data_IF_889518482141
#
_entry.id   IF_889518482141
#
_cell.length_a   1.000
_cell.length_b   1.000
_cell.length_c   1.000
_cell.angle_alpha   90.00
_cell.angle_beta   90.00
_cell.angle_gamma   90.00
#
_symmetry.space_group_name_H-M   'P 1'
#
loop_
_entity.id
_entity.type
_entity.pdbx_description
1 polymer ?
#
# COMPACT_ATOMS: atom_id res chain seq x y z
N UNK A 1 -16.10 -8.80 11.38
CA UNK A 1 -15.74 -8.87 10.09
C UNK A 1 -14.39 -8.75 9.58
N UNK A 2 -14.20 -10.54 9.60
CA UNK A 2 -12.82 -10.96 8.92
C UNK A 2 -12.66 -11.48 8.13
N UNK A 3 -12.95 -11.09 6.82
CA UNK A 3 -13.06 -11.66 5.30
C UNK A 3 -12.13 -11.38 4.46
N UNK A 4 -11.52 -10.20 4.47
CA UNK A 4 -10.86 -9.78 3.63
C UNK A 4 -9.22 -9.92 3.87
N UNK A 5 -9.07 -9.73 4.90
CA UNK A 5 -7.35 -10.37 5.74
C UNK A 5 -6.85 -11.66 4.99
N UNK A 6 -8.07 -12.64 4.72
CA UNK A 6 -7.86 -14.19 5.06
C UNK A 6 -7.55 -14.35 3.20
N UNK A 7 -8.30 -13.37 2.63
CA UNK A 7 -8.57 -13.50 1.01
C UNK A 7 -7.24 -13.20 0.54
N UNK A 8 -6.84 -11.97 1.34
CA UNK A 8 -5.57 -11.34 0.52
C UNK A 8 -4.47 -12.19 1.31
N UNK A 9 -4.25 -12.88 2.12
CA UNK A 9 -3.27 -13.79 2.01
C UNK A 9 -2.92 -15.10 1.52
N UNK A 10 -4.24 -15.13 0.79
CA UNK A 10 -4.13 -17.27 0.46
C UNK A 10 -3.40 -16.34 -0.87
N UNK A 11 -4.05 -15.36 -2.00
CA UNK A 11 -3.75 -15.07 -3.34
C UNK A 11 -2.18 -14.97 -3.39
N UNK A 12 -2.39 -16.08 -4.75
CA UNK A 12 -0.76 -16.40 -5.11
C UNK A 12 0.16 -14.96 -5.71
N UNK A 13 -0.90 -14.22 -6.41
CA UNK A 13 -0.72 -12.90 -6.62
C UNK A 13 0.31 -11.78 -5.41
N UNK A 14 -0.21 -12.44 -4.18
CA UNK A 14 0.35 -11.13 -2.89
C UNK A 14 1.37 -11.83 -2.58
N UNK A 15 2.08 -13.09 -3.29
CA UNK A 15 2.99 -13.96 -2.48
C UNK A 15 4.45 -13.36 -1.77
N UNK A 16 5.29 -12.55 -2.75
CA UNK A 16 5.89 -11.52 -2.63
C UNK A 16 5.55 -10.33 -1.46
N UNK A 17 4.87 -9.75 -2.10
CA UNK A 17 4.52 -8.77 -1.25
C UNK A 17 4.62 -9.21 0.16
N UNK A 18 3.30 -10.06 0.45
CA UNK A 18 3.20 -10.79 2.02
C UNK A 18 4.79 -11.41 2.17
N UNK A 19 5.40 -11.94 1.66
CA UNK A 19 6.67 -12.65 2.00
C UNK A 19 7.57 -10.94 2.54
N UNK A 20 7.45 -10.21 1.75
CA UNK A 20 8.90 -8.75 1.86
C UNK A 20 7.95 -8.29 3.11
N UNK A 21 6.66 -8.00 3.24
CA UNK A 21 6.08 -7.17 4.84
C UNK A 21 6.21 -7.88 5.56
N UNK A 22 6.11 -9.65 5.76
CA UNK A 22 6.60 -10.40 6.76
C UNK A 22 7.59 -10.80 6.88
N UNK A 23 9.25 -10.38 6.31
CA UNK A 23 10.12 -10.40 6.86
C UNK A 23 10.73 -8.63 7.95
N UNK A 24 9.71 -8.14 7.68
CA UNK A 24 10.08 -6.04 8.24
C UNK A 24 8.79 -6.79 9.70
N UNK A 25 7.93 -7.33 9.66
CA UNK A 25 7.31 -7.34 10.45
C UNK A 25 7.90 -7.67 12.07
N UNK A 26 7.35 -6.56 13.12
CA UNK A 26 7.81 -7.06 14.42
C UNK A 26 6.51 -6.43 15.18
N UNK A 27 6.24 -7.97 16.61
CA UNK A 27 5.49 -7.76 17.52
C UNK A 27 5.82 -6.79 17.97
N UNK A 28 4.65 -5.78 18.73
CA UNK A 28 4.77 -4.78 20.02
C UNK A 28 5.79 -5.49 20.97
N UNK A 29 6.36 -5.23 21.77
CA UNK A 29 7.42 -5.78 22.83
C UNK A 29 6.75 -4.91 23.87
N UNK A 30 6.83 -3.41 23.84
CA UNK A 30 6.68 -2.35 25.24
C UNK A 30 5.62 -1.57 24.87
N UNK A 31 4.91 -1.50 26.36
CA UNK A 31 3.57 -0.21 26.01
C UNK A 31 3.10 0.22 24.67
N UNK A 32 4.82 1.49 25.07
CA UNK A 32 4.71 2.25 23.82
C UNK A 32 4.78 1.80 22.60
N UNK A 33 4.90 0.62 22.42
CA UNK A 33 4.97 -0.07 20.40
C UNK A 33 3.26 -0.28 20.55
N UNK A 34 2.70 -0.72 21.55
CA UNK A 34 1.17 -0.66 21.44
C UNK A 34 0.65 0.46 20.94
N UNK A 35 1.03 1.40 21.50
CA UNK A 35 0.34 3.14 20.75
C UNK A 35 0.59 2.93 19.09
N UNK A 36 1.62 2.15 18.66
CA UNK A 36 2.04 2.93 17.23
C UNK A 36 1.38 0.99 16.73
N UNK A 37 0.80 0.04 16.93
CA UNK A 37 0.42 -1.09 16.81
C UNK A 37 -0.83 -1.08 15.36
N UNK A 38 -0.54 -2.00 14.36
CA UNK A 38 -2.10 -1.79 13.99
C UNK A 38 -2.16 -3.84 13.37
N UNK A 39 -3.21 -4.51 13.99
CA UNK A 39 -3.51 -5.75 13.42
C UNK A 39 -2.19 -6.74 14.44
N UNK A 40 -2.38 -6.34 15.60
CA UNK A 40 -1.05 -7.16 16.52
C UNK A 40 0.71 -6.84 15.88
N UNK A 41 0.88 -5.99 15.07
CA UNK A 41 2.22 -5.53 14.66
C UNK A 41 2.56 -4.02 14.38
N UNK A 42 3.27 -4.02 14.92
CA UNK A 42 3.81 -2.42 14.94
C UNK A 42 3.99 -2.10 13.76
N UNK A 43 3.86 -0.34 13.74
CA UNK A 43 3.19 0.00 12.65
C UNK A 43 4.38 0.48 11.74
N UNK A 44 4.79 -0.20 10.94
CA UNK A 44 5.98 0.53 9.99
C UNK A 44 5.81 1.46 8.58
N UNK A 45 4.52 2.28 9.30
CA UNK A 45 3.95 3.55 8.01
C UNK A 45 4.24 4.67 9.16
N UNK A 46 4.45 6.10 8.99
CA UNK A 46 3.99 7.01 9.49
C UNK A 46 2.18 7.26 9.68
N UNK A 47 1.71 8.19 10.50
CA UNK A 47 0.36 7.73 10.74
C UNK A 47 -0.33 8.96 9.64
N UNK A 48 0.29 9.94 9.74
CA UNK A 48 0.15 10.84 8.44
C UNK A 48 -0.34 10.38 7.00
N UNK A 49 0.71 9.15 6.72
CA UNK A 49 1.10 8.70 5.51
C UNK A 49 -0.40 7.18 5.36
N UNK A 50 -0.68 6.72 6.65
CA UNK A 50 -1.94 5.80 7.04
C UNK A 50 -3.03 6.98 6.38
N UNK A 51 -3.66 7.82 6.92
CA UNK A 51 -4.32 9.01 6.98
C UNK A 51 -4.47 8.95 5.13
N UNK A 52 -3.19 9.68 4.92
CA UNK A 52 -3.04 9.69 3.14
C UNK A 52 -3.48 8.90 2.14
N UNK A 53 -3.64 7.45 2.82
CA UNK A 53 -3.78 6.49 1.80
C UNK A 53 -4.88 6.26 2.23
N UNK A 54 -6.09 6.65 3.41
CA UNK A 54 -7.19 6.86 3.42
C UNK A 54 -8.03 7.84 2.72
N UNK A 55 -7.00 9.23 2.69
CA UNK A 55 -7.88 10.19 1.99
C UNK A 55 -7.90 9.73 0.03
N UNK A 56 -7.09 8.71 -0.17
CA UNK A 56 -6.84 8.21 -1.38
C UNK A 56 -7.72 7.25 -2.22
N UNK A 57 -7.88 6.11 -1.21
CA UNK A 57 -8.78 5.28 -1.03
C UNK A 57 -10.41 5.69 -1.89
N UNK A 58 -10.94 4.77 -2.95
CA UNK A 58 -11.95 5.20 -3.64
C UNK A 58 -13.29 4.52 -2.70
N UNK A 59 -14.40 5.26 -2.64
CA UNK A 59 -15.44 5.11 -1.70
C UNK A 59 -15.55 3.58 -1.67
N UNK A 60 -16.00 3.32 -0.75
CA UNK A 60 -16.14 1.73 -0.38
C UNK A 60 -15.14 0.27 -0.63
N UNK A 61 -13.91 1.10 -0.85
CA UNK A 61 -12.13 0.13 -0.54
C UNK A 61 -11.84 0.54 0.74
N UNK A 62 -11.93 -0.35 1.86
CA UNK A 62 -11.70 -0.25 3.20
C UNK A 62 -9.96 0.32 2.92
N UNK A 63 -9.17 0.36 4.05
CA UNK A 63 -7.84 0.06 4.50
C UNK A 63 -7.16 -0.91 5.64
N UNK A 64 -6.93 -2.07 4.61
CA UNK A 64 -6.21 -3.15 5.67
C UNK A 64 -4.96 -3.01 5.78
N UNK A 65 -5.00 -3.53 7.42
CA UNK A 65 -3.72 -3.68 7.76
C UNK A 65 -2.99 -4.69 7.01
N UNK A 66 -1.65 -5.01 6.62
CA UNK A 66 -0.91 -6.22 6.46
C UNK A 66 0.56 -6.01 7.10
N UNK A 67 0.35 -6.84 8.19
CA UNK A 67 1.74 -6.66 8.92
C UNK A 67 2.43 -5.51 9.33
N UNK A 68 1.33 -4.69 9.88
CA UNK A 68 1.66 -3.40 10.44
C UNK A 68 2.10 -2.11 9.31
N UNK A 69 1.89 -2.57 8.09
CA UNK A 69 1.66 -1.49 6.71
C UNK A 69 -0.24 -1.90 6.39
N UNK A 70 -0.67 -0.57 6.08
CA UNK A 70 -2.18 -0.33 5.69
C UNK A 70 -1.36 -0.54 4.34
N UNK A 71 -2.89 -1.27 3.58
CA UNK A 71 -3.32 -1.50 2.35
C UNK A 71 -4.24 -0.99 1.77
N UNK A 72 -4.49 -1.49 0.50
CA UNK A 72 -5.75 -1.59 -0.59
C UNK A 72 -5.77 -2.91 -1.33
N UNK A 73 -6.96 -3.58 -1.29
CA UNK A 73 -6.90 -4.58 -2.26
C UNK A 73 -8.40 -4.42 -2.66
N UNK A 74 -8.31 -5.23 -3.82
CA UNK A 74 -9.62 -5.70 -4.30
C UNK A 74 -9.53 -6.91 -4.65
N UNK A 75 -10.95 -7.81 -4.28
CA UNK A 75 -10.69 -8.91 -4.94
C UNK A 75 -9.59 -10.00 -4.60
N UNK A 76 -9.06 -10.10 -2.83
CA UNK A 76 -8.24 -10.58 -2.36
C UNK A 76 -6.99 -10.20 -3.08
N UNK A 77 -6.55 -8.96 -4.07
CA UNK A 77 -5.36 -9.01 -4.46
C UNK A 77 -5.13 -7.42 -4.11
N UNK A 78 -3.75 -7.29 -3.26
CA UNK A 78 -3.86 -6.22 -3.01
C UNK A 78 -3.10 -5.14 -4.52
N UNK A 79 -3.29 -3.91 -4.13
CA UNK A 79 -3.47 -2.70 -5.01
C UNK A 79 -2.53 -1.97 -4.64
N UNK A 80 -2.17 -1.28 -3.45
CA UNK A 80 -1.19 -0.50 -2.99
C UNK A 80 -0.90 -0.74 -1.58
N UNK A 81 0.20 -0.28 -1.16
CA UNK A 81 0.35 -0.43 0.53
C UNK A 81 1.18 0.88 0.76
N UNK A 82 1.08 1.65 1.58
CA UNK A 82 1.70 2.69 2.13
C UNK A 82 3.18 2.42 3.16
N UNK A 83 4.16 2.72 2.72
CA UNK A 83 5.36 2.09 3.54
C UNK A 83 6.52 3.29 4.20
N UNK A 84 6.67 2.81 5.48
CA UNK A 84 8.16 4.20 5.41
C UNK A 84 7.21 5.07 5.96
N UNK A 85 7.47 6.55 5.79
CA UNK A 85 7.58 7.90 6.25
C UNK A 85 6.57 8.34 5.00
N UNK A 86 6.64 8.27 3.95
CA UNK A 86 6.07 9.38 2.46
C UNK A 86 5.67 8.13 1.54
N UNK A 87 6.28 7.13 1.15
CA UNK A 87 5.81 6.08 -0.02
C UNK A 87 4.71 5.47 -0.17
N UNK A 88 4.06 5.28 -1.53
CA UNK A 88 2.51 4.18 -2.09
C UNK A 88 3.67 3.91 -3.08
N UNK A 89 3.52 2.21 -2.50
CA UNK A 89 4.08 1.45 -3.62
C UNK A 89 2.32 0.51 -4.03
N UNK A 90 2.53 1.04 -5.30
CA UNK A 90 1.47 0.68 -6.35
C UNK A 90 1.67 -0.56 -7.33
N UNK A 91 0.34 -1.31 -7.34
CA UNK A 91 1.05 -2.48 -8.56
C UNK A 91 0.37 -2.06 -9.77
N UNK A 92 1.40 -1.80 -10.95
CA UNK A 92 0.64 -1.27 -12.15
C UNK A 92 2.41 -1.91 -13.02
N UNK A 93 1.62 -2.06 -13.97
CA UNK A 93 2.91 -2.34 -15.27
C UNK A 93 3.74 -1.15 -15.24
N UNK A 94 3.46 -0.37 -15.41
CA UNK A 94 4.05 1.59 -16.02
C UNK A 94 3.26 2.24 -14.99
N UNK A 95 4.11 3.14 -14.69
CA UNK A 95 3.48 4.56 -13.63
C UNK A 95 3.08 5.56 -15.03
N UNK A 96 2.20 6.24 -14.72
CA UNK A 96 2.10 7.57 -15.58
C UNK A 96 3.38 8.47 -15.65
N UNK A 97 3.35 9.04 -16.39
CA UNK A 97 4.12 10.17 -16.89
C UNK A 97 4.14 11.44 -15.42
N UNK A 98 5.07 12.20 -15.07
CA UNK A 98 5.28 13.28 -13.93
C UNK A 98 4.89 13.13 -12.90
N UNK A 99 4.58 11.70 -12.41
CA UNK A 99 4.71 11.52 -10.88
C UNK A 99 5.90 11.50 -10.39
N UNK A 100 6.52 12.16 -9.32
CA UNK A 100 7.60 11.34 -7.91
C UNK A 100 7.74 10.13 -7.51
N UNK A 101 8.64 9.75 -8.17
CA UNK A 101 8.84 8.77 -8.09
C UNK A 101 10.19 8.77 -6.99
N UNK A 102 9.89 7.07 -6.73
CA UNK A 102 11.30 6.52 -5.68
C UNK A 102 12.29 5.79 -6.17
N UNK A 103 13.45 5.25 -5.42
CA UNK A 103 14.33 4.23 -6.14
C UNK A 103 13.29 2.63 -5.54
N UNK A 104 13.78 2.07 -6.56
CA UNK A 104 13.48 0.67 -6.84
C UNK A 104 13.16 -0.08 -5.63
N UNK A 105 12.32 -0.85 -5.35
CA UNK A 105 12.80 -1.78 -3.76
C UNK A 105 12.75 -3.16 -4.08
N UNK A 106 13.74 -3.61 -4.46
CA UNK A 106 13.60 -5.04 -4.79
C UNK A 106 13.35 -6.09 -3.44
N UNK A 107 13.01 -7.46 -3.86
CA UNK A 107 11.84 -7.85 -4.82
C UNK A 107 10.58 -7.36 -5.50
N UNK A 108 10.24 -6.09 -4.81
CA UNK A 108 8.93 -6.11 -5.45
C UNK A 108 8.84 -4.84 -6.69
N UNK A 109 9.66 -4.70 -7.01
CA UNK A 109 9.80 -4.01 -8.40
C UNK A 109 10.06 -4.81 -9.63
N UNK A 110 10.64 -5.98 -9.32
CA UNK A 110 10.86 -7.01 -10.25
C UNK A 110 9.45 -7.70 -10.52
N UNK A 111 8.65 -7.26 -9.47
CA UNK A 111 7.44 -8.22 -10.36
C UNK A 111 6.00 -7.07 -9.94
N UNK A 112 6.12 -5.94 -10.56
CA UNK A 112 4.94 -5.38 -11.23
C UNK A 112 4.69 -4.04 -9.80
N UNK A 113 5.83 -4.28 -9.10
CA UNK A 113 5.24 -3.19 -8.16
C UNK A 113 6.31 -1.60 -8.03
N UNK A 114 5.61 -0.14 -8.23
CA UNK A 114 6.45 0.89 -8.37
C UNK A 114 5.82 1.55 -7.31
N UNK A 115 6.93 2.26 -6.94
CA UNK A 115 7.00 3.36 -5.75
C UNK A 115 7.17 4.72 -6.07
N UNK A 116 6.22 5.51 -5.33
CA UNK A 116 5.46 6.89 -5.86
C UNK A 116 5.92 7.55 -4.46
N UNK A 117 5.93 8.79 -4.45
CA UNK A 117 5.69 9.78 -3.08
C UNK A 117 4.57 10.14 -3.02
N UNK A 118 3.71 10.10 -1.75
CA UNK A 118 2.60 10.33 -1.60
C UNK A 118 2.01 11.46 -1.41
N UNK A 119 3.13 12.79 -1.22
CA UNK A 119 2.76 13.92 -1.37
C UNK A 119 3.47 14.43 -2.42
N UNK A 120 3.94 14.08 -3.53
CA UNK A 120 3.95 14.91 -4.58
C UNK A 120 4.55 16.17 -4.53
N UNK A 121 5.55 16.71 -3.82
CA UNK A 121 6.45 18.01 -3.31
C UNK A 121 6.01 18.89 -4.57
N UNK A 122 6.64 18.18 -5.79
CA UNK A 122 6.98 19.36 -7.09
C UNK A 122 5.64 19.54 -7.83
N UNK A 123 4.79 19.77 -7.35
CA UNK A 123 2.81 20.26 -8.11
C UNK A 123 2.36 20.04 -7.08
N UNK A 124 1.05 21.01 -7.06
CA UNK A 124 0.69 21.77 -6.61
C UNK A 124 -0.18 20.33 -5.72
N UNK A 125 -0.34 20.77 -4.16
CA UNK A 125 -0.96 19.60 -3.75
C UNK A 125 -2.47 18.96 -4.14
N UNK A 126 -3.51 19.97 -4.48
CA UNK A 126 -4.77 19.10 -5.38
C UNK A 126 -4.64 18.49 -6.34
N UNK A 127 -3.51 18.86 -7.48
CA UNK A 127 -3.34 17.79 -8.41
C UNK A 127 -2.34 16.98 -8.27
N UNK A 128 -1.62 17.09 -7.34
CA UNK A 128 -1.08 15.79 -6.60
C UNK A 128 -2.07 14.89 -6.15
N UNK A 129 -2.86 15.20 -4.96
CA UNK A 129 -3.81 14.18 -4.62
C UNK A 129 -4.75 13.91 -5.84
N UNK A 130 -5.13 14.57 -6.67
CA UNK A 130 -5.86 14.30 -7.77
C UNK A 130 -5.22 12.86 -8.63
N UNK A 131 -3.86 13.01 -9.04
CA UNK A 131 -3.18 12.34 -10.00
C UNK A 131 -3.37 11.07 -9.15
N UNK A 132 -2.84 10.96 -7.52
CA UNK A 132 -2.34 10.17 -6.85
C UNK A 132 -3.62 9.10 -7.04
N UNK A 133 -5.15 9.60 -6.36
CA UNK A 133 -5.91 9.42 -6.82
C UNK A 133 -6.35 8.40 -7.66
N UNK A 134 -6.10 9.15 -8.95
CA UNK A 134 -6.11 8.28 -10.28
C UNK A 134 -5.77 7.41 -10.40
N UNK A 135 -3.93 7.09 -9.91
CA UNK A 135 -2.90 6.03 -9.67
C UNK A 135 -3.70 5.11 -8.88
N UNK A 136 -4.38 5.12 -7.89
CA UNK A 136 -4.61 4.06 -6.73
C UNK A 136 -5.54 3.17 -7.44
N UNK A 137 -6.94 4.31 -7.90
CA UNK A 137 -7.53 3.30 -9.00
C UNK A 137 -7.08 3.02 -9.99
N UNK A 138 -6.65 3.20 -10.90
CA UNK A 138 -5.47 2.27 -11.95
C UNK A 138 -5.24 0.78 -11.21
N UNK A 139 -4.31 1.01 -10.56
CA UNK A 139 -3.70 -0.10 -9.37
C UNK A 139 -4.98 -0.92 -9.14
N UNK A 140 -5.79 -0.68 -8.64
CA UNK A 140 -7.34 -1.07 -8.19
C UNK A 140 -7.72 -2.35 -9.45
N UNK A 141 -7.93 -1.17 -10.71
CA UNK A 141 -8.46 -2.07 -11.80
C UNK A 141 -7.15 -3.21 -12.47
N UNK A 142 -6.17 -2.69 -11.80
CA UNK A 142 -5.11 -3.72 -12.64
C UNK A 142 -4.80 -5.19 -11.61
N UNK A 143 -5.03 -4.88 -10.01
CA UNK A 143 -5.20 -5.81 -9.36
C UNK A 143 -5.98 -6.92 -9.54
N UNK A 144 -7.44 -6.23 -10.30
CA UNK A 144 -8.88 -7.38 -10.73
C UNK A 144 -8.62 -7.96 -11.85
N UNK A 145 -7.62 -7.13 -12.68
CA UNK A 145 -7.32 -8.14 -14.22
C UNK A 145 -5.85 -9.05 -13.90
N UNK A 146 -5.62 -9.37 -12.41
CA UNK A 146 -4.45 -10.05 -12.54
C UNK A 146 -5.33 -11.62 -11.78
N UNK A 147 -6.70 -11.82 -11.14
CA UNK A 147 -7.30 -12.99 -11.03
C UNK A 147 -7.89 -13.48 -12.44
N UNK A 148 -7.11 -13.17 -13.58
CA UNK A 148 -7.68 -13.83 -14.97
C UNK A 148 -6.67 -14.52 -15.44
#
# INVERSE_FOLDING_TARGET
MGGNSLEVADHPANRVLLGYLRAQARRPTSPADYTYAIDEWQLHTHPDLLERLGELAPDGIPVIPLFGVPALATEGIVAAVALGTSWLMVRLPRLPDGLETQAPIPPLSDHGWQSVSAWQSEIPAAEGKERLTRLINDALHHARSLDQ
#
